data_IF_804046887809
#
_entry.id   IF_804046887809
#
_cell.length_a   1.000
_cell.length_b   1.000
_cell.length_c   1.000
_cell.angle_alpha   90.00
_cell.angle_beta   90.00
_cell.angle_gamma   90.00
#
_symmetry.space_group_name_H-M   'P 1'
#
loop_
_entity.id
_entity.type
_entity.pdbx_description
1 polymer ?
#
# COMPACT_ATOMS: atom_id res chain seq x y z
N UNK A 1 63.26 -9.88 1.15
CA UNK A 1 62.61 -8.59 0.37
C UNK A 1 60.77 -8.83 0.16
N UNK A 2 59.75 -8.57 0.74
CA UNK A 2 58.76 -8.05 -0.28
C UNK A 2 58.83 -6.67 -0.68
N UNK A 3 58.01 -5.92 -0.97
CA UNK A 3 56.22 -6.17 -1.16
C UNK A 3 55.54 -5.91 -2.53
N UNK A 4 54.19 -6.09 -2.48
CA UNK A 4 53.04 -5.51 -3.01
C UNK A 4 53.01 -5.18 -4.44
N UNK A 5 52.01 -5.71 -4.97
CA UNK A 5 50.75 -5.76 -5.13
C UNK A 5 49.73 -4.23 -5.75
N UNK A 6 48.63 -4.34 -6.13
CA UNK A 6 47.92 -3.17 -6.32
C UNK A 6 47.79 -3.57 -8.88
N UNK A 7 47.00 -3.05 -9.22
CA UNK A 7 45.13 -2.83 -9.02
C UNK A 7 44.51 -2.71 -9.98
N UNK A 8 43.57 -2.85 -10.54
CA UNK A 8 42.37 -3.05 -10.99
C UNK A 8 42.23 -1.24 -11.55
N UNK A 9 42.33 -0.90 -13.08
CA UNK A 9 40.88 -0.19 -13.47
C UNK A 9 41.08 -0.25 -15.07
N UNK A 10 40.09 -0.85 -15.33
CA UNK A 10 39.42 -0.58 -16.65
C UNK A 10 38.70 0.59 -16.71
N UNK A 11 39.20 1.43 -17.86
CA UNK A 11 38.95 3.02 -17.85
C UNK A 11 37.42 2.43 -19.02
N UNK A 12 36.69 2.68 -18.40
CA UNK A 12 35.28 3.38 -19.89
C UNK A 12 35.15 4.40 -20.00
N UNK A 13 35.40 5.38 -20.97
CA UNK A 13 34.94 6.41 -22.15
C UNK A 13 33.81 6.35 -22.33
N UNK A 14 33.52 8.09 -21.40
CA UNK A 14 32.24 8.31 -21.64
C UNK A 14 32.51 9.60 -23.08
N UNK A 15 31.16 9.26 -23.76
CA UNK A 15 30.89 10.00 -24.79
C UNK A 15 29.87 11.10 -24.38
N UNK A 16 30.54 12.39 -24.55
CA UNK A 16 29.22 13.18 -23.92
C UNK A 16 28.62 13.71 -25.62
N UNK A 17 27.04 13.75 -25.16
CA UNK A 17 26.49 14.38 -26.61
C UNK A 17 25.46 15.84 -26.25
N UNK A 18 26.12 16.84 -26.83
CA UNK A 18 25.57 17.85 -27.63
C UNK A 18 24.07 18.46 -26.91
N UNK A 19 24.40 19.58 -25.75
CA UNK A 19 22.92 20.13 -25.81
C UNK A 19 22.82 20.94 -27.17
N UNK A 20 21.42 20.59 -27.65
CA UNK A 20 20.73 21.69 -28.48
C UNK A 20 19.73 22.41 -27.76
N UNK A 21 20.51 23.33 -28.05
CA UNK A 21 19.30 24.79 -27.18
C UNK A 21 17.67 24.88 -28.03
N UNK A 22 16.91 24.98 -27.74
CA UNK A 22 15.71 24.82 -28.63
C UNK A 22 14.74 26.02 -27.44
N UNK A 23 14.32 26.75 -28.30
CA UNK A 23 13.81 28.07 -27.46
C UNK A 23 13.11 28.04 -26.83
N UNK A 24 13.12 29.09 -25.54
CA UNK A 24 11.22 29.10 -24.71
C UNK A 24 10.23 29.44 -25.72
N UNK A 25 9.48 28.41 -25.58
CA UNK A 25 8.18 28.82 -25.85
C UNK A 25 7.16 29.00 -24.73
N UNK A 26 6.78 30.05 -24.26
CA UNK A 26 6.25 30.21 -23.20
C UNK A 26 4.93 29.58 -23.57
N UNK A 27 4.64 28.31 -23.32
CA UNK A 27 3.23 28.01 -23.32
C UNK A 27 2.64 28.20 -22.12
N UNK A 28 1.45 28.90 -21.94
CA UNK A 28 1.02 29.40 -20.78
C UNK A 28 -0.29 28.17 -21.00
N UNK A 29 0.26 27.38 -20.35
CA UNK A 29 -0.92 25.81 -19.50
C UNK A 29 -1.77 26.41 -19.10
N UNK A 30 -2.83 27.18 -19.53
CA UNK A 30 -3.94 26.48 -19.08
C UNK A 30 -4.74 25.46 -19.55
N UNK A 31 -4.76 24.50 -18.79
CA UNK A 31 -4.96 23.50 -18.52
C UNK A 31 -5.35 22.98 -16.76
N UNK A 32 -5.95 23.74 -16.05
CA UNK A 32 -5.81 22.77 -14.60
C UNK A 32 -6.70 21.91 -15.21
N UNK A 33 -6.23 20.96 -15.54
CA UNK A 33 -6.54 19.35 -15.58
C UNK A 33 -6.28 19.10 -14.14
N UNK A 34 -7.20 19.16 -13.00
CA UNK A 34 -7.62 18.89 -11.53
C UNK A 34 -6.73 16.99 -11.61
N UNK A 35 -6.13 16.82 -11.81
CA UNK A 35 -5.40 15.54 -11.45
C UNK A 35 -6.28 14.80 -10.67
N UNK A 36 -7.56 14.05 -11.42
CA UNK A 36 -8.26 13.34 -10.81
C UNK A 36 -7.34 12.41 -9.19
N UNK A 37 -7.93 12.30 -8.19
CA UNK A 37 -7.25 11.17 -7.31
C UNK A 37 -7.56 9.87 -7.80
N UNK A 38 -6.32 9.25 -8.30
CA UNK A 38 -6.42 7.99 -8.54
C UNK A 38 -5.14 6.94 -8.12
N UNK A 39 -6.17 5.96 -6.99
CA UNK A 39 -5.11 4.89 -6.68
C UNK A 39 -3.97 4.24 -7.84
N UNK A 40 -2.52 4.28 -7.04
CA UNK A 40 -2.03 3.40 -7.78
C UNK A 40 -1.11 2.25 -7.37
N UNK A 41 -1.40 1.28 -8.37
CA UNK A 41 -0.67 -0.09 -7.82
C UNK A 41 0.33 -0.11 -8.13
N UNK A 42 1.65 -0.29 -7.06
CA UNK A 42 2.62 -0.44 -7.05
C UNK A 42 3.28 -1.89 -7.74
N UNK A 43 4.47 -2.01 -8.10
CA UNK A 43 5.15 -3.20 -8.90
C UNK A 43 4.73 -4.35 -7.55
N UNK A 44 5.17 -5.51 -7.69
CA UNK A 44 5.09 -6.99 -6.92
C UNK A 44 6.03 -7.17 -6.40
N UNK A 45 5.90 -7.18 -4.97
CA UNK A 45 6.82 -7.01 -3.68
C UNK A 45 7.74 -8.71 -3.88
N UNK A 46 9.36 -8.25 -3.79
CA UNK A 46 9.64 -9.40 -3.83
C UNK A 46 9.80 -10.79 -3.05
N UNK A 47 9.16 -10.45 -1.65
CA UNK A 47 9.07 -11.51 -0.72
C UNK A 47 7.49 -12.32 -0.81
N UNK A 48 6.52 -10.62 -0.58
CA UNK A 48 5.19 -11.55 -0.26
C UNK A 48 4.35 -11.75 -2.21
N UNK A 49 5.12 -11.08 -3.13
CA UNK A 49 4.51 -11.18 -4.55
C UNK A 49 3.46 -10.63 -4.66
N UNK A 50 2.56 -10.00 -3.68
CA UNK A 50 1.57 -9.28 -3.53
C UNK A 50 1.54 -7.71 -4.51
N UNK A 51 0.77 -7.21 -4.55
CA UNK A 51 1.16 -5.73 -5.19
C UNK A 51 0.59 -4.65 -4.19
N UNK A 52 1.38 -3.67 -3.34
CA UNK A 52 0.85 -2.61 -3.11
C UNK A 52 0.03 -0.99 -3.56
N UNK A 53 -1.02 -1.37 -3.04
CA UNK A 53 -1.89 0.11 -3.71
C UNK A 53 -1.50 1.15 -2.46
N UNK A 54 -1.58 2.40 -3.89
CA UNK A 54 -0.78 3.68 -3.25
C UNK A 54 -2.00 4.52 -3.07
N UNK A 55 -2.79 4.59 -2.18
CA UNK A 55 -3.92 5.52 -2.06
C UNK A 55 -3.69 7.61 -2.50
N UNK A 56 -4.34 7.49 -3.39
CA UNK A 56 -4.32 9.21 -3.59
C UNK A 56 -5.14 9.80 -3.03
N UNK A 57 -5.92 9.71 -1.73
CA UNK A 57 -6.63 10.42 -1.13
C UNK A 57 -5.93 11.33 -0.70
N UNK A 58 -6.78 12.06 -1.04
CA UNK A 58 -5.71 13.58 -0.66
C UNK A 58 -6.20 13.97 0.88
N UNK A 59 -5.25 14.44 1.48
CA UNK A 59 -5.59 15.80 3.02
C UNK A 59 -6.41 16.20 2.66
N UNK A 60 -7.50 15.98 4.04
CA UNK A 60 -8.77 16.94 3.59
C UNK A 60 -8.28 18.55 3.21
N UNK A 61 -9.36 18.75 2.36
CA UNK A 61 -8.60 20.15 1.95
C UNK A 61 -9.01 21.11 2.63
N UNK A 62 -7.73 21.65 3.38
CA UNK A 62 -7.81 22.92 4.13
C UNK A 62 -8.16 24.38 3.55
N UNK A 63 -8.79 24.69 3.97
CA UNK A 63 -9.48 25.85 3.20
C UNK A 63 -8.53 26.73 3.09
N UNK A 64 -8.41 27.50 1.87
CA UNK A 64 -7.73 28.19 1.06
C UNK A 64 -6.69 29.62 1.98
N UNK A 65 -5.73 29.02 1.95
CA UNK A 65 -5.00 30.46 2.46
C UNK A 65 -4.56 30.94 4.11
N UNK A 66 -4.42 29.88 5.40
CA UNK A 66 -4.52 30.24 6.45
C UNK A 66 -3.32 29.40 7.02
N UNK A 67 -2.00 29.02 6.14
CA UNK A 67 -0.69 28.70 7.10
C UNK A 67 -0.61 29.65 7.83
N UNK A 68 -0.24 29.38 9.47
CA UNK A 68 0.13 29.54 10.56
C UNK A 68 -1.21 29.87 11.36
N UNK A 69 -1.18 29.45 12.80
CA UNK A 69 -0.20 29.03 13.81
C UNK A 69 -0.77 28.32 15.04
N UNK A 70 -0.94 27.38 15.18
CA UNK A 70 -0.98 26.66 16.45
C UNK A 70 -0.52 24.57 16.08
N UNK A 71 0.62 23.80 17.01
CA UNK A 71 0.38 22.45 16.77
C UNK A 71 -0.37 21.84 17.41
N UNK A 72 -1.85 22.64 17.62
CA UNK A 72 -3.01 21.89 17.73
C UNK A 72 -4.38 23.23 17.60
N UNK A 73 -4.85 23.65 16.16
CA UNK A 73 -5.72 24.37 16.08
C UNK A 73 -7.18 23.92 16.00
N UNK A 74 -8.07 24.92 16.59
CA UNK A 74 -9.16 24.92 16.57
C UNK A 74 -9.88 23.97 15.57
N UNK A 75 -9.26 24.54 14.66
CA UNK A 75 -10.30 24.37 13.11
C UNK A 75 -9.85 23.15 12.75
N UNK A 76 -9.44 22.38 13.03
CA UNK A 76 -9.21 20.85 12.94
C UNK A 76 -10.37 19.82 13.72
N UNK A 77 -10.97 21.41 14.43
CA UNK A 77 -12.09 20.24 15.07
C UNK A 77 -13.41 20.84 14.92
N UNK A 78 -13.50 21.82 14.05
CA UNK A 78 -14.33 23.51 13.57
C UNK A 78 -15.26 22.84 12.10
N UNK A 79 -15.31 22.06 11.79
CA UNK A 79 -15.70 21.11 10.54
C UNK A 79 -17.22 21.03 10.94
N UNK A 80 -17.78 21.60 11.83
CA UNK A 80 -19.13 21.47 11.96
C UNK A 80 -19.69 22.60 12.64
N UNK A 81 -19.52 23.98 12.77
CA UNK A 81 -20.94 24.85 12.32
C UNK A 81 -21.20 25.22 11.27
N UNK A 82 -22.07 24.69 10.33
CA UNK A 82 -23.30 25.17 9.30
C UNK A 82 -24.09 24.05 9.18
N UNK A 83 -24.24 23.03 8.87
CA UNK A 83 -24.85 21.54 8.66
C UNK A 83 -24.40 20.20 8.68
N UNK A 84 -25.81 19.70 10.06
CA UNK A 84 -25.50 18.70 10.83
C UNK A 84 -25.37 17.21 9.83
N UNK A 85 -25.53 17.12 9.24
CA UNK A 85 -25.33 16.23 7.21
C UNK A 85 -23.94 16.12 6.88
N UNK A 86 -23.17 17.23 7.12
CA UNK A 86 -21.45 17.33 6.60
C UNK A 86 -20.26 16.54 7.16
N UNK A 87 -20.62 16.67 8.57
CA UNK A 87 -19.34 16.34 9.58
C UNK A 87 -19.26 14.93 9.71
N UNK A 88 -20.79 13.97 9.92
CA UNK A 88 -20.76 12.58 9.69
C UNK A 88 -20.62 12.14 8.74
N UNK A 89 -20.77 12.43 7.50
CA UNK A 89 -19.83 12.52 6.65
C UNK A 89 -18.36 12.16 5.98
N UNK A 90 -18.00 13.54 6.42
CA UNK A 90 -16.68 13.35 6.67
C UNK A 90 -16.01 12.44 7.75
N UNK A 91 -16.18 12.32 8.59
CA UNK A 91 -16.46 11.47 9.62
C UNK A 91 -15.52 9.72 9.16
N UNK A 92 -17.43 9.89 8.77
CA UNK A 92 -17.39 8.29 8.17
C UNK A 92 -16.48 7.66 6.78
N UNK A 93 -16.57 8.85 6.25
CA UNK A 93 -15.26 9.00 5.08
C UNK A 93 -14.02 8.42 5.08
N UNK A 94 -13.29 9.46 6.35
CA UNK A 94 -11.99 9.13 6.90
C UNK A 94 -11.95 7.63 7.07
N UNK A 95 -13.07 7.30 8.10
CA UNK A 95 -12.61 6.00 9.07
C UNK A 95 -12.96 5.28 8.23
N UNK A 96 -13.33 5.11 6.79
CA UNK A 96 -13.64 4.30 5.84
C UNK A 96 -12.48 4.72 5.24
N UNK A 97 -11.92 4.87 4.47
CA UNK A 97 -10.19 5.48 4.63
C UNK A 97 -9.08 4.72 5.02
N UNK A 98 -9.35 4.96 6.18
CA UNK A 98 -8.17 4.32 6.92
C UNK A 98 -8.15 2.92 7.26
N UNK A 99 -9.76 2.42 7.77
CA UNK A 99 -9.75 1.13 7.38
C UNK A 99 -9.45 0.55 6.09
N UNK A 100 -9.64 0.83 4.72
CA UNK A 100 -8.84 0.32 3.87
C UNK A 100 -8.13 0.11 3.41
N UNK A 101 -6.85 1.06 3.82
CA UNK A 101 -5.43 1.21 4.30
C UNK A 101 -4.92 -0.21 4.92
N UNK A 102 -5.80 0.25 6.53
CA UNK A 102 -4.99 -0.61 7.14
C UNK A 102 -5.69 -2.41 7.08
N UNK A 103 -6.22 -2.52 6.01
CA UNK A 103 -6.89 -3.58 6.06
C UNK A 103 -5.52 -4.23 4.93
N UNK A 104 -5.31 -3.59 3.81
CA UNK A 104 -4.07 -4.31 3.25
C UNK A 104 -3.20 -4.07 3.61
N UNK A 105 -2.59 -3.10 4.89
CA UNK A 105 -1.55 -3.13 5.23
C UNK A 105 -1.62 -4.63 6.16
N UNK A 106 -2.47 -5.25 6.54
CA UNK A 106 -2.77 -6.43 7.31
C UNK A 106 -2.71 -7.68 6.09
N UNK A 107 -2.99 -7.11 5.09
CA UNK A 107 -2.78 -8.64 3.92
C UNK A 107 -1.47 -8.58 3.41
N UNK A 108 -0.94 -7.46 3.47
CA UNK A 108 0.62 -7.09 2.79
C UNK A 108 1.78 -8.28 4.07
N UNK A 109 1.34 -7.80 5.32
CA UNK A 109 1.99 -8.38 6.53
C UNK A 109 2.29 -10.09 6.81
N UNK A 110 0.93 -9.97 6.40
CA UNK A 110 0.74 -11.50 6.51
C UNK A 110 1.57 -12.74 5.53
N UNK A 111 1.41 -12.18 4.20
CA UNK A 111 1.84 -12.83 3.18
C UNK A 111 3.50 -12.71 3.10
N UNK A 112 3.93 -11.55 3.90
CA UNK A 112 5.89 -10.90 3.50
C UNK A 112 5.86 -12.18 4.72
N UNK A 113 5.19 -12.22 5.87
CA UNK A 113 5.53 -13.30 7.28
C UNK A 113 5.60 -14.56 6.78
N UNK A 114 4.47 -14.91 6.15
CA UNK A 114 4.08 -16.42 5.44
C UNK A 114 4.90 -16.60 5.07
N UNK A 115 5.77 -16.18 3.89
CA UNK A 115 6.28 -16.22 2.69
C UNK A 115 7.94 -16.53 3.51
N UNK A 116 8.10 -15.17 4.32
CA UNK A 116 9.70 -15.10 4.94
C UNK A 116 10.02 -16.89 5.80
N UNK A 117 8.85 -16.75 6.72
CA UNK A 117 9.09 -17.98 7.58
C UNK A 117 8.93 -19.40 6.89
N UNK A 118 8.46 -19.36 5.55
CA UNK A 118 8.42 -21.08 4.47
C UNK A 118 9.51 -20.67 3.68
N UNK A 119 10.60 -20.01 3.45
CA UNK A 119 11.33 -19.89 2.38
C UNK A 119 12.84 -19.99 3.63
N UNK A 120 12.58 -19.68 4.40
CA UNK A 120 13.73 -19.77 5.67
C UNK A 120 13.58 -21.80 6.23
N UNK A 121 12.37 -22.09 6.60
CA UNK A 121 11.70 -23.33 6.89
C UNK A 121 12.47 -23.91 5.67
N UNK A 122 11.91 -24.02 4.66
CA UNK A 122 12.63 -24.64 3.16
C UNK A 122 14.00 -25.14 3.40
N UNK A 123 15.09 -23.62 2.90
CA UNK A 123 15.88 -23.99 3.09
C UNK A 123 16.36 -24.60 4.11
N UNK A 124 15.85 -24.33 5.67
CA UNK A 124 16.52 -25.42 6.38
C UNK A 124 16.11 -26.89 6.22
N UNK A 125 15.67 -27.34 5.84
CA UNK A 125 15.54 -28.85 5.62
C UNK A 125 16.04 -29.20 4.32
N UNK A 126 16.31 -28.71 3.33
CA UNK A 126 17.41 -28.70 1.83
C UNK A 126 19.29 -28.77 2.81
N UNK A 127 19.34 -27.70 3.80
CA UNK A 127 20.50 -27.85 4.12
C UNK A 127 21.14 -29.09 5.18
N UNK A 128 19.91 -29.47 5.50
CA UNK A 128 19.85 -30.76 6.44
C UNK A 128 19.96 -32.10 5.89
N UNK A 129 19.76 -31.98 4.44
CA UNK A 129 20.32 -33.06 3.67
C UNK A 129 21.90 -33.01 3.15
N UNK A 130 22.40 -34.35 3.06
CA UNK A 130 23.52 -34.46 2.45
C UNK A 130 23.65 -33.97 1.02
N UNK A 131 25.28 -33.30 0.91
CA UNK A 131 25.43 -32.92 -0.36
C UNK A 131 25.15 -33.80 -1.13
N UNK A 132 25.31 -35.43 -0.96
CA UNK A 132 25.41 -36.58 -2.02
C UNK A 132 23.64 -37.06 -2.03
N UNK A 133 22.80 -36.46 -1.60
CA UNK A 133 21.34 -36.78 -1.75
C UNK A 133 20.57 -36.49 -3.41
N UNK A 134 20.77 -37.94 -3.97
CA UNK A 134 19.96 -37.08 -5.27
C UNK A 134 18.70 -35.88 -5.13
N UNK A 135 18.47 -36.27 -6.35
CA UNK A 135 17.24 -35.27 -6.34
C UNK A 135 15.83 -35.84 -5.91
N UNK A 136 15.71 -37.27 -6.43
CA UNK A 136 14.41 -38.17 -6.07
C UNK A 136 14.09 -37.65 -4.35
N UNK A 137 15.56 -37.84 -3.33
CA UNK A 137 15.67 -38.06 -1.85
C UNK A 137 15.45 -36.28 -1.81
N UNK A 138 15.61 -35.64 -2.47
CA UNK A 138 15.25 -34.26 -2.29
C UNK A 138 13.69 -33.90 -2.49
N UNK A 139 13.00 -34.05 -3.18
CA UNK A 139 11.88 -34.15 -3.58
C UNK A 139 10.80 -34.60 -2.63
N UNK A 140 11.57 -36.32 -1.70
CA UNK A 140 10.68 -36.32 -1.43
C UNK A 140 10.95 -35.72 0.33
N UNK A 141 11.72 -35.12 0.83
CA UNK A 141 11.75 -34.38 1.92
C UNK A 141 11.26 -32.73 1.71
N UNK A 142 11.28 -32.30 0.46
CA UNK A 142 10.20 -31.28 0.33
C UNK A 142 8.68 -31.65 0.37
N UNK A 143 8.11 -32.97 -0.23
CA UNK A 143 6.81 -33.51 0.08
C UNK A 143 6.63 -33.88 1.38
N UNK A 144 7.09 -34.18 2.33
CA UNK A 144 7.13 -34.23 4.05
C UNK A 144 7.34 -33.11 4.09
N UNK A 145 8.19 -32.32 3.92
CA UNK A 145 7.99 -30.62 4.40
C UNK A 145 6.73 -29.69 3.80
N UNK A 146 6.26 -30.24 2.94
CA UNK A 146 4.66 -28.95 2.30
C UNK A 146 3.59 -29.50 3.03
N UNK A 147 3.71 -30.81 3.51
CA UNK A 147 2.44 -31.48 3.68
C UNK A 147 2.63 -31.21 5.46
N UNK A 148 3.68 -31.31 6.39
CA UNK A 148 4.26 -30.62 7.40
C UNK A 148 3.88 -29.17 7.45
N UNK A 149 4.43 -28.32 6.45
CA UNK A 149 3.79 -26.99 6.85
C UNK A 149 2.46 -26.43 6.60
N UNK A 150 1.35 -27.16 5.62
CA UNK A 150 0.24 -27.18 5.77
C UNK A 150 -0.63 -26.96 7.17
N UNK A 151 -0.11 -28.22 7.66
CA UNK A 151 -0.68 -28.90 9.59
C UNK A 151 -0.08 -27.62 10.39
N UNK A 152 0.78 -26.98 10.30
CA UNK A 152 1.52 -25.92 11.68
C UNK A 152 0.53 -24.93 11.11
N UNK A 153 0.54 -24.27 9.49
CA UNK A 153 0.34 -23.13 9.33
C UNK A 153 -1.40 -23.20 9.39
N UNK A 154 -2.18 -23.93 9.48
CA UNK A 154 -3.21 -23.94 9.40
C UNK A 154 -3.79 -22.80 10.23
N UNK A 155 -3.52 -22.62 11.86
CA UNK A 155 -3.91 -22.11 12.78
C UNK A 155 -3.61 -20.74 12.48
N UNK A 156 -2.80 -20.36 12.39
CA UNK A 156 -2.14 -19.03 11.92
C UNK A 156 -3.09 -18.62 10.62
N UNK A 157 -3.27 -19.46 9.69
CA UNK A 157 -4.56 -18.87 8.26
C UNK A 157 -5.71 -18.66 8.68
N UNK A 158 -5.83 -19.78 9.49
CA UNK A 158 -7.76 -19.37 10.26
C UNK A 158 -7.69 -18.55 10.72
N UNK A 159 -6.34 -18.14 11.99
CA UNK A 159 -6.58 -16.67 12.63
C UNK A 159 -6.81 -15.38 11.91
N UNK A 160 -6.07 -15.18 10.78
CA UNK A 160 -5.80 -14.72 9.46
C UNK A 160 -6.99 -14.39 8.96
N UNK A 161 -7.92 -15.29 8.60
CA UNK A 161 -9.42 -15.34 7.68
C UNK A 161 -10.39 -15.23 8.35
N UNK A 162 -10.09 -15.38 9.98
CA UNK A 162 -11.53 -14.67 11.09
C UNK A 162 -11.09 -13.33 10.53
N UNK A 163 -9.99 -12.91 11.03
CA UNK A 163 -9.46 -11.11 10.85
C UNK A 163 -9.95 -10.57 9.45
N UNK A 164 -9.84 -11.21 9.11
CA UNK A 164 -9.69 -10.49 6.96
C UNK A 164 -11.34 -10.23 7.09
N UNK A 165 -12.09 -11.41 7.28
CA UNK A 165 -13.21 -11.15 7.12
C UNK A 165 -14.18 -10.01 8.50
N UNK A 166 -13.88 -10.08 9.54
CA UNK A 166 -13.86 -9.24 10.27
C UNK A 166 -14.04 -7.85 9.86
N UNK A 167 -12.74 -7.40 8.95
CA UNK A 167 -12.78 -5.83 8.70
C UNK A 167 -13.27 -5.72 7.25
N UNK A 168 -13.44 -7.02 6.49
CA UNK A 168 -14.22 -6.60 5.61
C UNK A 168 -15.36 -6.30 6.15
N UNK A 169 -16.27 -7.15 6.95
CA UNK A 169 -17.44 -6.96 6.81
C UNK A 169 -17.57 -5.38 7.60
N UNK A 170 -16.69 -4.38 8.39
CA UNK A 170 -17.02 -3.81 8.94
C UNK A 170 -16.16 -2.68 7.97
N UNK A 171 -15.69 -2.81 6.85
CA UNK A 171 -15.93 -2.19 5.22
C UNK A 171 -16.74 -1.92 4.60
N UNK A 172 -17.42 -3.11 4.57
CA UNK A 172 -18.81 -2.87 3.84
C UNK A 172 -19.74 -2.15 4.38
N UNK A 173 -19.70 -2.37 5.73
CA UNK A 173 -20.48 -1.47 6.25
C UNK A 173 -20.62 -0.10 6.20
N UNK A 174 -18.98 0.23 6.84
CA UNK A 174 -18.86 1.71 6.51
C UNK A 174 -19.12 2.11 5.27
N UNK A 175 -18.68 1.40 4.25
CA UNK A 175 -18.41 2.38 2.60
C UNK A 175 -20.03 2.36 2.88
N UNK A 176 -21.15 1.08 3.02
CA UNK A 176 -22.67 1.60 2.80
C UNK A 176 -23.28 2.93 3.80
N UNK A 177 -22.59 3.50 4.85
CA UNK A 177 -22.93 4.04 5.35
C UNK A 177 -22.24 5.75 4.42
N UNK A 178 -21.24 5.44 4.18
CA UNK A 178 -20.96 7.06 3.42
C UNK A 178 -21.59 7.10 2.15
N UNK A 179 -22.21 5.99 1.20
CA UNK A 179 -22.76 6.15 -0.02
C UNK A 179 -24.41 6.39 0.62
N UNK A 180 -24.97 6.26 1.69
CA UNK A 180 -26.21 6.32 1.69
C UNK A 180 -26.50 8.35 2.58
N UNK A 181 -25.25 8.20 3.21
CA UNK A 181 -25.50 9.83 3.71
C UNK A 181 -24.86 10.64 2.62
N UNK A 182 -24.16 10.03 1.55
CA UNK A 182 -24.08 11.49 0.10
C UNK A 182 -25.62 11.09 -0.54
N UNK A 183 -25.96 9.96 -0.57
CA UNK A 183 -27.15 9.79 -1.33
C UNK A 183 -28.07 10.75 -0.60
N UNK A 184 -28.04 11.08 0.67
CA UNK A 184 -29.43 11.41 1.59
C UNK A 184 -29.11 13.29 1.63
N UNK A 185 -27.78 13.59 1.01
CA UNK A 185 -27.36 14.87 0.82
C UNK A 185 -28.08 15.47 -0.57
N UNK A 186 -27.53 14.60 -1.80
CA UNK A 186 -28.27 14.48 -2.52
C UNK A 186 -29.48 15.03 -2.65
N UNK A 187 -30.51 14.09 -2.28
CA UNK A 187 -32.10 14.02 -2.47
C UNK A 187 -32.78 15.59 -1.43
N UNK A 188 -31.63 16.22 -0.52
CA UNK A 188 -31.87 17.37 0.08
C UNK A 188 -32.03 18.34 -0.52
N UNK A 189 -30.48 18.52 -1.43
CA UNK A 189 -30.18 19.16 -1.90
C UNK A 189 -31.19 19.66 -3.58
N UNK A 190 -31.57 18.38 -3.79
CA UNK A 190 -32.24 18.78 -4.91
C UNK A 190 -34.04 18.90 -4.22
N UNK A 191 -34.11 18.59 -3.44
CA UNK A 191 -36.02 19.11 -3.16
C UNK A 191 -35.88 20.61 -2.33
N UNK A 192 -34.36 21.12 -2.11
CA UNK A 192 -34.59 22.39 -2.24
C UNK A 192 -34.50 23.23 -3.27
N UNK A 193 -33.95 22.91 -4.12
CA UNK A 193 -34.09 23.83 -5.30
C UNK A 193 -35.24 23.68 -6.38
N UNK A 194 -36.23 22.77 -5.65
CA UNK A 194 -37.45 22.87 -6.34
C UNK A 194 -38.80 23.72 -5.56
#
# INVERSE_FOLDING_TARGET
MAPVARCLTRTFKTPQFTQCATKNHQHRAAFHLTSTAKDMVAPPDPVSHMRPIIYDDPPVPQPDGAYVRHPYSLSEFESAAGGGGSVVVGDNELQFKLLRQRLDALHQNFWLDSNTRFYSAKQSVLNNLPETATVRDKEQALSVFYKKWVMQEKELTDAYTNEWRRRNTQLIALSARVEFAKLKGCVSSFLKSS
#
